data_IF_107762284984
#
_entry.id   IF_107762284984
#
_cell.length_a   1.000
_cell.length_b   1.000
_cell.length_c   1.000
_cell.angle_alpha   90.00
_cell.angle_beta   90.00
_cell.angle_gamma   90.00
#
_symmetry.space_group_name_H-M   'P 1'
#
loop_
_entity.id
_entity.type
_entity.pdbx_description
1 polymer ?
#
# COMPACT_ATOMS: atom_id res chain seq x y z
N UNK A 1 10.26 -10.70 7.67
CA UNK A 1 11.07 -9.92 6.72
C UNK A 1 11.27 -9.78 5.16
N UNK A 2 11.40 -10.56 4.35
CA UNK A 2 11.72 -10.59 2.62
C UNK A 2 10.37 -9.98 2.11
N UNK A 3 8.63 -10.55 2.79
CA UNK A 3 7.38 -10.18 1.93
C UNK A 3 7.33 -8.96 2.81
N UNK A 4 8.17 -8.35 4.02
CA UNK A 4 7.11 -7.27 4.35
C UNK A 4 7.85 -5.72 3.68
N UNK A 5 9.10 -6.06 3.28
CA UNK A 5 9.91 -5.21 2.47
C UNK A 5 9.60 -4.86 1.27
N UNK A 6 8.87 -6.22 0.06
CA UNK A 6 8.26 -6.31 -1.24
C UNK A 6 7.16 -5.64 -1.03
N UNK A 7 6.03 -5.79 -0.04
CA UNK A 7 4.90 -4.95 0.29
C UNK A 7 5.44 -3.25 0.31
N UNK A 8 6.20 -3.36 1.25
CA UNK A 8 6.35 -1.54 1.26
C UNK A 8 6.85 -0.92 0.26
N UNK A 9 8.02 -2.03 -0.69
CA UNK A 9 8.32 -0.89 -1.72
C UNK A 9 7.32 -0.94 -2.87
N UNK A 10 5.96 -2.06 -2.74
CA UNK A 10 5.29 -2.08 -3.99
C UNK A 10 4.19 -0.68 -3.45
N UNK A 11 3.93 -0.72 -2.02
CA UNK A 11 2.74 0.66 -2.04
C UNK A 11 3.56 1.67 -2.06
N UNK A 12 4.87 1.89 -1.83
CA UNK A 12 5.82 3.60 -2.54
C UNK A 12 5.93 3.51 -4.02
N UNK A 13 5.61 2.58 -4.50
CA UNK A 13 5.51 2.53 -5.82
C UNK A 13 4.06 3.12 -6.08
N UNK A 14 3.22 2.58 -5.70
CA UNK A 14 1.52 2.61 -6.09
C UNK A 14 1.27 4.20 -5.58
N UNK A 15 1.99 4.25 -4.57
CA UNK A 15 1.81 6.29 -3.74
C UNK A 15 2.29 7.01 -4.53
N UNK A 16 3.46 6.63 -5.51
CA UNK A 16 4.33 7.16 -6.58
C UNK A 16 3.61 7.63 -7.66
N UNK A 17 3.06 6.86 -8.53
CA UNK A 17 2.02 6.58 -9.31
C UNK A 17 1.09 7.34 -9.02
N UNK A 18 0.21 7.23 -8.23
CA UNK A 18 -1.19 7.77 -7.85
C UNK A 18 -0.79 9.34 -7.59
N UNK A 19 0.23 9.50 -6.86
CA UNK A 19 0.76 10.96 -6.86
C UNK A 19 1.08 11.80 -8.46
N UNK A 20 2.07 10.99 -9.77
CA UNK A 20 2.18 11.24 -10.47
C UNK A 20 0.43 11.83 -11.61
N UNK A 21 0.04 10.48 -11.23
CA UNK A 21 -1.45 10.42 -12.31
C UNK A 21 -2.35 11.81 -11.81
N UNK A 22 -2.43 12.03 -10.14
CA UNK A 22 -3.08 13.15 -9.43
C UNK A 22 -2.18 15.10 -10.30
N UNK A 23 -1.28 15.03 -10.24
CA UNK A 23 -0.38 16.15 -10.61
C UNK A 23 -0.58 15.89 -12.23
N UNK A 24 -1.07 14.78 -13.11
CA UNK A 24 -1.50 15.08 -14.59
C UNK A 24 -2.69 14.98 -14.50
N UNK A 25 -3.48 15.07 -13.45
CA UNK A 25 -4.66 15.70 -13.52
C UNK A 25 -5.70 14.51 -14.19
N UNK A 26 -5.02 13.15 -14.52
CA UNK A 26 -5.39 11.74 -14.98
C UNK A 26 -6.21 10.92 -13.75
N UNK A 27 -6.98 11.91 -13.03
CA UNK A 27 -8.00 11.58 -11.94
C UNK A 27 -9.55 10.62 -12.49
N UNK A 28 -10.10 11.27 -13.47
CA UNK A 28 -10.90 10.66 -14.44
C UNK A 28 -10.34 9.44 -15.36
N UNK A 29 -9.16 9.28 -15.44
CA UNK A 29 -8.94 8.03 -15.69
C UNK A 29 -9.07 6.72 -15.15
N UNK A 30 -9.37 5.64 -16.27
CA UNK A 30 -9.89 3.70 -15.56
C UNK A 30 -8.18 3.38 -14.85
N UNK A 31 -7.28 3.87 -15.45
CA UNK A 31 -5.87 3.44 -14.68
C UNK A 31 -5.51 3.67 -13.63
N UNK A 32 -5.94 5.42 -13.22
CA UNK A 32 -6.17 6.09 -12.02
C UNK A 32 -7.08 5.48 -11.19
N UNK A 33 -8.17 4.96 -11.16
CA UNK A 33 -8.88 3.87 -10.90
C UNK A 33 -8.58 2.45 -10.18
N UNK A 34 -7.56 2.27 -11.07
CA UNK A 34 -6.78 0.44 -10.77
C UNK A 34 -5.70 0.61 -9.69
N UNK A 35 -5.17 1.97 -10.02
CA UNK A 35 -4.21 2.38 -9.04
C UNK A 35 -5.02 2.39 -7.74
N UNK A 36 -5.55 2.96 -7.60
CA UNK A 36 -6.20 3.21 -6.13
C UNK A 36 -6.88 2.02 -5.54
N UNK A 37 -7.43 1.53 -6.61
CA UNK A 37 -7.61 0.07 -5.83
C UNK A 37 -6.70 -0.98 -5.29
N UNK A 38 -5.65 -0.97 -6.15
CA UNK A 38 -4.75 -1.75 -6.18
C UNK A 38 -3.71 -1.31 -4.75
N UNK A 39 -3.67 0.19 -4.67
CA UNK A 39 -3.12 0.47 -3.40
C UNK A 39 -4.22 -0.04 -2.33
N UNK A 40 -5.37 0.35 -2.08
CA UNK A 40 -6.26 -0.41 -0.92
C UNK A 40 -6.24 -1.43 -0.94
N UNK A 41 -6.34 -2.63 -1.58
CA UNK A 41 -5.71 -4.02 -1.60
C UNK A 41 -4.42 -4.39 -1.03
N UNK A 42 -3.70 -3.66 -1.41
CA UNK A 42 -2.03 -4.29 -0.65
C UNK A 42 -2.56 -3.83 0.60
N UNK A 43 -2.91 -2.56 1.34
CA UNK A 43 -2.95 -2.82 2.65
C UNK A 43 -4.08 -3.90 3.38
N UNK A 44 -5.74 -3.83 2.45
CA UNK A 44 -5.99 -4.90 3.15
C UNK A 44 -5.20 -6.09 3.24
N UNK A 45 -4.75 -6.51 2.40
CA UNK A 45 -3.54 -8.04 2.31
C UNK A 45 -3.12 -7.86 3.98
N UNK A 46 -2.15 -6.90 4.07
CA UNK A 46 -1.25 -6.67 5.21
C UNK A 46 -2.14 -6.99 6.19
N UNK A 47 -3.53 -5.97 6.51
CA UNK A 47 -4.29 -6.44 7.70
C UNK A 47 -5.13 -7.62 7.91
N UNK A 48 -4.88 -8.45 6.55
CA UNK A 48 -5.42 -9.78 6.81
C UNK A 48 -4.20 -10.64 7.36
N UNK A 49 -2.60 -10.12 6.31
CA UNK A 49 -2.18 -11.04 7.59
C UNK A 49 -1.74 -11.00 8.74
N UNK A 50 -1.95 -9.89 9.56
CA UNK A 50 -1.92 -9.44 10.87
C UNK A 50 -2.80 -10.37 11.46
N UNK A 51 -3.97 -10.28 11.26
CA UNK A 51 -5.41 -10.99 11.51
C UNK A 51 -4.79 -12.57 11.73
N UNK A 52 -4.36 -12.67 10.66
CA UNK A 52 -4.21 -14.57 10.68
C UNK A 52 -3.09 -14.91 11.57
N UNK A 53 -2.48 -13.66 12.19
CA UNK A 53 -1.02 -14.06 12.93
C UNK A 53 0.17 -14.36 12.10
N UNK A 54 0.24 -14.37 10.68
CA UNK A 54 1.32 -14.54 9.81
C UNK A 54 1.97 -13.38 9.99
N UNK A 55 2.18 -12.35 10.41
CA UNK A 55 3.06 -10.84 10.73
C UNK A 55 3.08 -10.95 12.11
N UNK A 56 4.54 -10.68 12.75
CA UNK A 56 4.68 -10.23 14.44
C UNK A 56 4.10 -9.05 14.52
N UNK A 57 3.29 -8.67 15.20
CA UNK A 57 2.81 -7.78 15.97
C UNK A 57 3.32 -6.44 15.63
N UNK A 58 5.00 -6.56 15.90
CA UNK A 58 5.84 -5.59 16.18
C UNK A 58 6.28 -4.80 14.17
N UNK A 59 6.19 -6.07 13.77
CA UNK A 59 6.30 -5.83 12.08
C UNK A 59 5.36 -5.52 11.32
N UNK A 60 3.81 -5.50 12.06
CA UNK A 60 2.53 -4.82 11.45
C UNK A 60 2.84 -3.65 12.12
N UNK A 61 2.75 -3.20 13.34
CA UNK A 61 3.07 -2.15 13.54
C UNK A 61 4.07 -1.40 12.91
N UNK A 62 5.21 -1.73 12.63
CA UNK A 62 6.28 -0.83 12.03
C UNK A 62 5.60 -0.48 10.11
N UNK A 63 5.29 -1.67 9.94
CA UNK A 63 4.59 -1.30 8.60
C UNK A 63 3.76 -0.55 8.35
N UNK A 64 2.34 -0.73 10.02
CA UNK A 64 1.50 0.51 9.18
C UNK A 64 1.74 1.65 9.90
N UNK A 65 2.93 1.67 10.81
CA UNK A 65 3.35 3.66 11.07
C UNK A 65 4.03 3.90 9.60
N UNK A 66 4.86 3.05 8.92
CA UNK A 66 5.29 3.57 7.59
C UNK A 66 3.96 3.94 6.59
N UNK A 67 3.27 3.11 6.66
CA UNK A 67 2.04 2.87 5.56
C UNK A 67 1.16 4.14 5.77
N UNK A 68 1.02 4.41 6.99
CA UNK A 68 -0.78 5.16 7.77
C UNK A 68 0.49 6.46 8.42
N UNK A 69 1.38 6.94 7.82
CA UNK A 69 2.17 8.26 8.33
C UNK A 69 1.17 9.67 8.05
N UNK A 70 -0.10 9.50 8.78
CA UNK A 70 -0.70 11.01 8.67
C UNK A 70 0.27 12.09 9.28
#
# INVERSE_FOLDING_TARGET
MKILMALDEAAKNLEKALEEARTSKLEGEPFFTWLAESYARLFAAVALMRAYGRLDPQEGETLKARLFKA
#
